data_IF_381000397364
#
_entry.id   IF_381000397364
#
_cell.length_a   1.000
_cell.length_b   1.000
_cell.length_c   1.000
_cell.angle_alpha   90.00
_cell.angle_beta   90.00
_cell.angle_gamma   90.00
#
_symmetry.space_group_name_H-M   'P 1'
#
loop_
_entity.id
_entity.type
_entity.pdbx_description
1 polymer ?
#
# COMPACT_ATOMS: atom_id res chain seq x y z
N UNK A 1 48.67 -61.85 -7.90
CA UNK A 1 49.19 -61.36 -6.62
C UNK A 1 49.59 -60.01 -6.63
N UNK A 2 48.98 -59.29 -5.52
CA UNK A 2 49.87 -57.70 -5.56
C UNK A 2 49.49 -56.76 -5.59
N UNK A 3 48.51 -55.91 -4.72
CA UNK A 3 48.47 -54.22 -4.84
C UNK A 3 49.41 -53.59 -4.43
N UNK A 4 50.01 -52.42 -4.61
CA UNK A 4 49.58 -51.22 -3.70
C UNK A 4 48.39 -50.13 -4.00
N UNK A 5 47.90 -49.69 -2.80
CA UNK A 5 46.85 -48.68 -2.45
C UNK A 5 48.03 -47.49 -2.69
N UNK A 6 47.52 -46.41 -3.82
CA UNK A 6 47.45 -44.75 -3.08
C UNK A 6 45.89 -44.11 -3.39
N UNK A 7 45.83 -43.35 -2.14
CA UNK A 7 44.90 -42.49 -2.22
C UNK A 7 44.96 -41.22 -2.82
N UNK A 8 44.16 -40.66 -3.99
CA UNK A 8 43.80 -38.63 -3.38
C UNK A 8 42.52 -38.56 -3.60
N UNK A 9 41.47 -38.32 -2.79
CA UNK A 9 41.44 -36.76 -2.46
C UNK A 9 40.38 -35.81 -3.40
N UNK A 10 39.40 -35.96 -3.13
CA UNK A 10 38.08 -35.04 -3.54
C UNK A 10 38.07 -33.80 -3.78
N UNK A 11 37.92 -33.32 -4.63
CA UNK A 11 37.86 -31.53 -4.72
C UNK A 11 36.50 -30.95 -5.12
N UNK A 12 35.42 -31.00 -4.22
CA UNK A 12 34.57 -30.37 -3.99
C UNK A 12 34.82 -28.61 -4.32
N UNK A 13 34.45 -28.44 -5.57
CA UNK A 13 34.89 -26.71 -5.43
C UNK A 13 33.42 -26.20 -5.11
N UNK A 14 33.22 -25.95 -3.62
CA UNK A 14 32.13 -24.62 -3.34
C UNK A 14 32.34 -23.25 -3.44
N UNK A 15 32.01 -23.77 -4.84
CA UNK A 15 31.73 -21.31 -5.09
C UNK A 15 31.02 -20.73 -3.88
N UNK A 16 31.59 -20.34 -3.08
CA UNK A 16 30.98 -19.20 -2.06
C UNK A 16 31.25 -18.22 -2.52
N UNK A 17 29.86 -18.00 -3.15
CA UNK A 17 29.85 -16.38 -3.43
C UNK A 17 29.74 -15.72 -1.96
N UNK A 18 31.03 -14.83 -2.23
CA UNK A 18 30.77 -13.69 -1.46
C UNK A 18 30.74 -12.70 -1.85
N UNK A 19 29.38 -12.36 -1.44
CA UNK A 19 28.39 -10.74 -2.35
C UNK A 19 29.21 -10.07 -0.99
N UNK A 20 29.85 -9.14 -1.23
CA UNK A 20 30.03 -7.97 -0.55
C UNK A 20 28.80 -7.33 0.25
N UNK A 21 28.43 -7.17 1.48
CA UNK A 21 27.83 -6.03 2.39
C UNK A 21 28.19 -5.22 1.92
N UNK A 22 27.70 -3.79 0.80
CA UNK A 22 27.58 -2.67 1.42
C UNK A 22 27.26 -2.23 2.11
N UNK A 23 28.29 -1.83 3.07
CA UNK A 23 27.86 -0.83 4.35
C UNK A 23 28.11 0.42 3.82
N UNK A 24 26.74 0.75 4.35
CA UNK A 24 26.39 2.09 3.77
C UNK A 24 26.93 3.11 5.14
N UNK A 25 27.51 3.96 4.16
CA UNK A 25 28.17 5.56 5.31
C UNK A 25 27.16 5.97 5.74
N UNK A 26 27.36 6.12 7.17
CA UNK A 26 26.43 7.15 8.16
C UNK A 26 26.51 8.69 8.02
N UNK A 27 26.60 9.16 7.09
CA UNK A 27 26.43 10.24 5.99
C UNK A 27 24.99 9.97 5.42
N UNK A 28 25.24 8.87 4.33
CA UNK A 28 23.95 8.43 3.32
C UNK A 28 22.83 8.30 3.94
N UNK A 29 23.01 7.58 5.28
CA UNK A 29 22.08 6.97 6.39
C UNK A 29 20.89 8.63 6.53
N UNK A 30 21.83 9.23 6.78
CA UNK A 30 21.46 10.26 7.32
C UNK A 30 20.84 11.57 6.25
N UNK A 31 21.22 11.11 5.52
CA UNK A 31 20.55 12.48 4.17
C UNK A 31 19.37 11.51 3.83
N UNK A 32 18.96 10.06 3.89
CA UNK A 32 18.20 9.28 3.41
C UNK A 32 17.23 9.69 4.66
N UNK A 33 17.16 9.43 5.66
CA UNK A 33 16.15 9.71 6.60
C UNK A 33 15.97 11.55 6.91
N UNK A 34 16.38 12.49 6.45
CA UNK A 34 16.35 14.25 6.35
C UNK A 34 15.31 13.89 5.18
N UNK A 35 15.85 13.01 3.86
CA UNK A 35 14.63 13.78 2.59
C UNK A 35 13.42 12.72 3.22
N UNK A 36 13.62 11.27 3.62
CA UNK A 36 12.02 10.78 4.04
C UNK A 36 11.63 11.31 4.73
N UNK A 37 11.74 12.17 5.98
CA UNK A 37 11.13 13.17 6.98
C UNK A 37 10.93 14.22 6.17
N UNK A 38 11.35 15.04 5.06
CA UNK A 38 10.60 16.26 4.62
C UNK A 38 10.03 15.40 3.51
N UNK A 39 9.48 14.65 2.98
CA UNK A 39 8.36 13.48 1.72
C UNK A 39 7.59 13.64 3.23
N UNK A 40 7.78 12.87 4.32
CA UNK A 40 6.73 12.33 4.89
C UNK A 40 5.72 13.92 5.50
N UNK A 41 6.69 14.95 6.05
CA UNK A 41 5.75 16.07 6.60
C UNK A 41 5.10 16.77 5.18
N UNK A 42 5.27 16.59 4.00
CA UNK A 42 4.75 17.18 2.53
C UNK A 42 3.52 16.77 2.23
N UNK A 43 3.72 15.25 2.59
CA UNK A 43 2.24 14.44 2.79
C UNK A 43 1.76 14.87 3.88
N UNK A 44 1.88 14.75 4.92
CA UNK A 44 1.17 15.36 6.19
C UNK A 44 0.11 16.83 5.39
N UNK A 45 1.01 18.14 4.77
CA UNK A 45 0.27 18.72 4.20
C UNK A 45 -0.73 18.51 3.11
N UNK A 46 -0.78 17.71 2.46
CA UNK A 46 -1.45 17.49 1.32
C UNK A 46 -2.49 16.85 1.74
N UNK A 47 -1.97 15.42 2.91
CA UNK A 47 -3.47 15.30 3.53
C UNK A 47 -4.66 15.97 4.40
N UNK A 48 -3.98 17.23 5.51
CA UNK A 48 -4.76 17.87 5.67
C UNK A 48 -5.42 18.20 4.84
N UNK A 49 -4.86 19.42 4.08
CA UNK A 49 -5.65 19.61 2.55
C UNK A 49 -6.29 19.21 2.20
N UNK A 50 -6.30 18.32 1.17
CA UNK A 50 -6.92 16.98 0.83
C UNK A 50 -8.32 16.53 1.51
N UNK A 51 -8.05 16.15 2.82
CA UNK A 51 -9.17 16.40 3.70
C UNK A 51 -10.12 16.74 3.90
N UNK A 52 -9.40 18.57 4.47
CA UNK A 52 -10.58 19.75 4.23
C UNK A 52 -11.04 20.09 2.80
N UNK A 53 -10.21 19.73 2.00
CA UNK A 53 -11.25 19.74 0.36
C UNK A 53 -12.39 19.21 0.71
N UNK A 54 -12.44 17.89 1.00
CA UNK A 54 -13.23 16.29 1.10
C UNK A 54 -14.06 17.11 1.59
N UNK A 55 -13.79 17.52 3.27
CA UNK A 55 -15.01 17.79 3.99
C UNK A 55 -15.92 19.12 3.94
N UNK A 56 -15.36 19.81 3.41
CA UNK A 56 -15.83 20.84 2.59
C UNK A 56 -17.35 21.08 1.66
N UNK A 57 -17.50 19.74 0.98
CA UNK A 57 -18.31 19.32 -0.33
C UNK A 57 -19.04 18.76 0.42
N UNK A 58 -19.22 18.77 1.77
CA UNK A 58 -20.30 17.71 2.31
C UNK A 58 -20.61 16.59 1.76
N UNK A 59 -19.86 16.11 1.37
CA UNK A 59 -20.96 14.65 -0.08
C UNK A 59 -20.75 13.55 1.29
N UNK A 60 -22.17 13.09 1.49
CA UNK A 60 -22.35 11.96 2.25
C UNK A 60 -23.00 10.92 1.78
N UNK A 61 -22.63 11.05 -0.05
CA UNK A 61 -23.92 9.57 -0.64
C UNK A 61 -23.18 10.15 -1.85
N UNK A 62 -22.22 8.70 -2.19
CA UNK A 62 -21.36 8.27 -3.04
C UNK A 62 -21.00 6.46 -3.36
N UNK A 63 -20.73 6.67 -4.27
CA UNK A 63 -20.16 5.72 -4.60
C UNK A 63 -18.62 5.56 -6.01
N UNK A 64 -17.75 4.60 -5.55
CA UNK A 64 -16.87 4.31 -6.29
C UNK A 64 -16.28 2.92 -5.96
N UNK A 65 -15.32 2.58 -7.22
CA UNK A 65 -14.77 1.50 -7.76
C UNK A 65 -13.21 1.25 -6.95
N UNK A 66 -13.04 0.18 -6.49
CA UNK A 66 -12.06 -0.16 -5.25
C UNK A 66 -11.50 -0.93 -5.49
N UNK A 67 -9.87 -1.04 -5.80
CA UNK A 67 -9.06 -1.93 -5.80
C UNK A 67 -8.02 -2.06 -4.70
N UNK A 68 -7.36 -3.42 -4.28
CA UNK A 68 -6.30 -3.41 -3.48
C UNK A 68 -5.40 -4.34 -3.82
N UNK A 69 -4.50 -3.53 -4.84
CA UNK A 69 -2.91 -4.49 -5.19
C UNK A 69 -2.03 -5.11 -4.17
N UNK A 70 -2.69 -6.48 -3.66
CA UNK A 70 -1.75 -7.14 -2.69
C UNK A 70 -1.30 -8.67 -3.25
N UNK A 71 -0.43 -9.22 -2.79
CA UNK A 71 0.13 -10.47 -2.59
C UNK A 71 -0.84 -11.26 -1.64
N UNK A 72 -2.43 -10.96 -1.94
CA UNK A 72 -3.24 -11.14 -0.51
C UNK A 72 -4.10 -12.62 -1.42
N UNK A 73 -5.42 -13.07 -0.22
CA UNK A 73 -5.98 -13.54 -1.56
C UNK A 73 -6.78 -13.18 -2.14
N UNK A 74 -7.22 -13.45 -3.71
CA UNK A 74 -8.33 -12.84 -4.46
C UNK A 74 -9.51 -12.19 -4.22
N UNK A 75 -10.09 -12.72 -3.16
CA UNK A 75 -11.02 -12.12 -2.74
C UNK A 75 -11.18 -10.54 -2.26
N UNK A 76 -9.64 -10.43 -1.05
CA UNK A 76 -9.50 -9.35 -0.37
C UNK A 76 -8.98 -8.22 -1.75
N UNK A 77 -8.57 -8.30 -2.83
CA UNK A 77 -7.90 -7.71 -3.80
C UNK A 77 -8.98 -6.50 -4.54
N UNK A 78 -10.57 -6.99 -5.20
CA UNK A 78 -11.01 -6.27 -6.04
C UNK A 78 -10.72 -6.74 -7.20
N UNK A 79 -11.60 -5.42 -8.41
CA UNK A 79 -12.24 -4.21 -8.36
C UNK A 79 -13.73 -4.66 -7.32
N UNK A 80 -14.06 -3.74 -6.62
CA UNK A 80 -15.61 -3.64 -5.99
C UNK A 80 -16.01 -2.02 -6.08
N UNK A 81 -17.22 -2.55 -6.21
CA UNK A 81 -18.49 -0.83 -6.22
C UNK A 81 -18.85 -1.13 -4.69
N UNK A 82 -18.03 -0.04 -4.20
CA UNK A 82 -18.52 0.46 -3.18
C UNK A 82 -19.95 1.80 -2.88
N UNK A 83 -20.59 1.34 -2.25
CA UNK A 83 -22.11 2.83 -2.09
C UNK A 83 -21.83 2.85 -0.66
N UNK A 84 -21.77 4.15 -0.53
CA UNK A 84 -21.73 4.64 0.42
C UNK A 84 -23.30 5.73 0.78
N UNK A 85 -23.89 5.63 1.94
CA UNK A 85 -25.22 6.34 2.38
C UNK A 85 -25.38 6.99 3.75
N UNK A 86 -25.51 8.21 3.79
CA UNK A 86 -25.56 9.40 4.82
C UNK A 86 -24.47 9.00 5.81
N UNK A 87 -23.29 8.99 4.62
CA UNK A 87 -21.65 8.79 5.55
C UNK A 87 -21.24 7.26 5.93
N UNK A 88 -21.80 6.15 5.95
CA UNK A 88 -22.11 4.74 5.93
C UNK A 88 -21.99 3.81 4.94
N UNK A 89 -21.24 3.08 4.80
CA UNK A 89 -21.23 1.81 3.34
C UNK A 89 -22.33 1.01 3.90
N UNK A 90 -23.08 1.19 2.50
CA UNK A 90 -24.17 0.04 2.58
C UNK A 90 -23.89 -0.68 1.29
N UNK A 91 -23.38 -0.85 0.92
CA UNK A 91 -23.06 -1.88 0.22
C UNK A 91 -21.23 -2.10 -0.49
N UNK A 92 -20.74 -3.41 -0.66
CA UNK A 92 -19.59 -3.70 -1.11
C UNK A 92 -20.04 -4.87 -2.41
N UNK A 93 -19.78 -4.60 -3.70
CA UNK A 93 -19.94 -5.83 -4.67
C UNK A 93 -19.14 -5.52 -5.79
N UNK A 94 -19.01 -7.23 -6.10
CA UNK A 94 -17.88 -7.48 -7.26
C UNK A 94 -18.55 -7.09 -8.41
N UNK A 95 -17.35 -6.45 -8.65
CA UNK A 95 -17.40 -5.75 -10.49
C UNK A 95 -17.54 -6.56 -11.09
N UNK A 96 -16.70 -8.00 -10.66
CA UNK A 96 -16.91 -9.11 -12.16
C UNK A 96 -18.63 -10.12 -12.13
N UNK A 97 -18.98 -9.76 -11.01
CA UNK A 97 -20.53 -10.71 -10.86
C UNK A 97 -21.62 -9.98 -10.66
N UNK A 98 -21.30 -8.73 -10.23
CA UNK A 98 -22.44 -7.90 -10.13
C UNK A 98 -23.37 -8.10 -8.55
N UNK A 99 -22.56 -8.89 -8.08
CA UNK A 99 -23.49 -9.97 -6.75
C UNK A 99 -22.50 -9.17 -5.48
N UNK A 100 -22.84 -8.58 -3.72
CA UNK A 100 -22.13 -8.92 -2.72
C UNK A 100 -21.32 -9.61 -2.95
N UNK A 101 -19.90 -9.28 -2.35
CA UNK A 101 -18.50 -10.20 -1.73
C UNK A 101 -18.67 -10.77 -0.73
N UNK A 102 -18.55 -12.06 -0.81
CA UNK A 102 -18.85 -13.04 -0.07
C UNK A 102 -18.31 -12.81 1.69
N UNK A 103 -17.56 -11.67 1.44
CA UNK A 103 -16.64 -11.17 2.88
C UNK A 103 -16.33 -9.70 2.99
N UNK A 104 -17.29 -9.10 2.77
CA UNK A 104 -17.21 -6.95 2.94
C UNK A 104 -16.16 -7.22 4.43
N UNK A 105 -15.65 -7.42 5.36
CA UNK A 105 -14.57 -7.22 6.03
C UNK A 105 -13.00 -7.02 5.51
N UNK A 106 -13.07 -7.84 4.34
CA UNK A 106 -11.80 -7.63 3.86
C UNK A 106 -11.67 -6.36 3.32
N UNK A 107 -12.79 -5.16 2.91
CA UNK A 107 -12.73 -3.87 3.11
C UNK A 107 -12.91 -2.63 3.67
N UNK A 108 -13.14 -3.19 4.95
CA UNK A 108 -13.71 -2.72 6.53
C UNK A 108 -12.97 -1.13 6.16
N UNK A 109 -11.82 -1.39 6.32
CA UNK A 109 -10.14 -0.46 6.06
C UNK A 109 -10.37 0.42 5.25
N UNK A 110 -11.19 0.72 4.48
CA UNK A 110 -10.94 1.12 2.75
C UNK A 110 -12.27 1.76 2.38
N UNK A 111 -13.77 1.23 3.26
CA UNK A 111 -15.07 1.53 2.49
C UNK A 111 -15.66 2.73 2.77
N UNK A 112 -15.07 3.64 2.40
CA UNK A 112 -15.08 4.58 2.99
C UNK A 112 -14.18 5.76 2.45
N UNK A 113 -14.42 7.20 1.91
CA UNK A 113 -13.53 8.38 1.61
C UNK A 113 -12.83 8.74 2.73
N UNK A 114 -13.08 8.91 4.20
CA UNK A 114 -12.81 9.04 5.49
C UNK A 114 -11.92 8.10 6.12
N UNK A 115 -11.89 6.95 5.56
CA UNK A 115 -11.14 5.79 6.00
C UNK A 115 -9.92 5.33 5.21
N UNK A 116 -9.75 5.79 4.03
CA UNK A 116 -8.61 6.11 2.83
C UNK A 116 -7.65 7.02 3.61
N UNK A 117 -8.41 8.35 4.09
CA UNK A 117 -7.58 9.10 4.51
C UNK A 117 -6.92 8.48 6.31
N UNK A 118 -7.53 7.90 6.68
CA UNK A 118 -6.56 7.14 7.51
C UNK A 118 -5.99 6.24 7.82
N UNK A 119 -5.50 6.03 6.50
CA UNK A 119 -4.77 4.82 5.97
C UNK A 119 -3.63 5.54 5.50
N UNK A 120 -3.76 6.79 4.90
CA UNK A 120 -2.32 7.84 4.79
C UNK A 120 -2.12 8.36 5.86
N UNK A 121 -3.24 8.78 7.26
CA UNK A 121 -2.61 9.09 8.62
C UNK A 121 -1.73 8.16 9.16
N UNK A 122 -2.32 7.09 9.03
CA UNK A 122 -1.27 5.86 9.63
C UNK A 122 -0.03 5.81 8.79
N UNK A 123 0.27 5.86 8.12
CA UNK A 123 1.68 5.46 6.79
C UNK A 123 2.48 6.62 7.73
N UNK A 124 1.83 8.42 7.73
CA UNK A 124 2.59 9.25 8.46
C UNK A 124 3.01 8.71 9.59
N UNK A 125 1.94 8.17 10.25
CA UNK A 125 2.47 8.30 12.14
C UNK A 125 3.22 7.38 12.07
N UNK A 126 3.43 6.10 11.30
CA UNK A 126 4.26 5.27 11.71
C UNK A 126 5.26 5.57 10.88
N UNK A 127 5.66 6.98 10.14
CA UNK A 127 7.08 6.80 9.76
C UNK A 127 7.83 5.80 8.31
N UNK A 128 6.34 5.17 7.56
CA UNK A 128 6.28 4.72 6.76
C UNK A 128 7.94 4.79 5.55
N UNK A 129 8.49 3.65 5.13
CA UNK A 129 9.49 3.91 4.18
C UNK A 129 9.34 4.90 2.62
N UNK A 130 8.12 4.53 2.35
CA UNK A 130 7.59 4.79 1.52
C UNK A 130 6.45 5.29 1.48
N UNK A 131 5.81 6.62 0.79
CA UNK A 131 4.28 6.75 0.83
C UNK A 131 3.84 7.96 -0.77
N UNK A 132 3.39 7.21 -1.22
CA UNK A 132 3.27 8.14 -2.36
C UNK A 132 1.58 8.24 -2.34
N UNK A 133 1.11 9.45 -2.98
CA UNK A 133 -0.97 9.50 -3.16
C UNK A 133 -1.10 10.64 -3.79
N UNK A 134 -2.24 9.85 -4.39
CA UNK A 134 -2.44 11.12 -5.38
C UNK A 134 -3.93 11.31 -5.32
N UNK A 135 -4.69 12.55 -5.23
CA UNK A 135 -5.73 13.03 -4.90
C UNK A 135 -6.13 13.57 -6.04
N UNK A 136 -7.89 13.71 -6.19
CA UNK A 136 -8.30 13.69 -6.87
C UNK A 136 -8.49 15.69 -6.86
N UNK A 137 -8.35 16.62 -7.83
CA UNK A 137 -8.01 17.80 -7.53
C UNK A 137 -9.08 18.51 -7.36
N UNK A 138 -10.54 17.81 -7.93
CA UNK A 138 -12.05 18.94 -7.38
C UNK A 138 -12.61 18.71 -6.55
N UNK A 139 -12.75 17.46 -5.78
CA UNK A 139 -13.32 16.74 -4.76
C UNK A 139 -12.29 16.76 -3.45
N UNK A 140 -10.87 16.49 -3.78
CA UNK A 140 -9.56 16.33 -2.62
C UNK A 140 -9.29 14.18 -2.28
N UNK A 141 -10.48 13.55 -2.69
CA UNK A 141 -10.12 12.40 -1.83
C UNK A 141 -9.22 11.41 -2.77
N UNK A 142 -7.99 10.65 -2.15
CA UNK A 142 -6.95 9.64 -2.78
C UNK A 142 -8.03 9.25 -3.54
N UNK A 143 -7.18 9.18 -5.21
CA UNK A 143 -7.25 8.28 -6.12
C UNK A 143 -6.23 7.05 -6.69
N UNK A 144 -4.80 7.36 -5.71
CA UNK A 144 -4.54 6.26 -5.34
C UNK A 144 -3.24 6.16 -3.86
N UNK A 145 -3.29 5.31 -3.62
CA UNK A 145 -2.16 5.44 -2.40
C UNK A 145 -1.67 3.84 -2.20
N UNK A 146 -0.22 4.43 -2.27
CA UNK A 146 0.70 3.40 -2.22
C UNK A 146 1.56 3.65 -0.62
N UNK A 147 1.88 2.67 -0.61
CA UNK A 147 2.15 2.68 1.34
C UNK A 147 3.56 1.36 0.81
N UNK A 148 4.80 1.65 1.85
CA UNK A 148 5.55 0.67 1.91
C UNK A 148 6.12 1.37 3.35
N UNK A 149 6.04 0.61 4.44
CA UNK A 149 6.33 1.13 5.56
C UNK A 149 7.31 0.42 5.92
N UNK A 150 8.35 -0.85 5.48
CA UNK A 150 9.63 -0.96 5.61
C UNK A 150 10.22 -1.71 4.34
N UNK A 151 10.99 -1.28 3.49
CA UNK A 151 11.61 -1.57 2.50
C UNK A 151 12.63 -2.37 2.31
N UNK A 152 12.59 -3.50 3.60
CA UNK A 152 13.61 -4.31 4.04
C UNK A 152 12.21 -5.72 4.18
N UNK A 153 11.04 -5.49 3.97
CA UNK A 153 10.09 -6.69 4.70
C UNK A 153 8.99 -6.67 3.43
N UNK A 154 8.95 -8.35 2.82
CA UNK A 154 8.21 -8.01 1.75
C UNK A 154 6.67 -8.21 2.37
N UNK A 155 5.72 -8.17 1.21
CA UNK A 155 4.32 -8.44 1.24
C UNK A 155 3.75 -7.71 1.97
N UNK A 156 3.88 -6.53 2.86
CA UNK A 156 3.61 -5.68 3.66
C UNK A 156 2.83 -4.13 2.75
N UNK A 157 3.20 -3.97 1.80
CA UNK A 157 2.81 -2.81 0.77
C UNK A 157 1.26 -2.59 0.54
N UNK A 158 0.95 -1.80 0.61
CA UNK A 158 -0.04 -1.44 0.45
C UNK A 158 -0.20 -0.62 -0.76
N UNK A 159 -1.18 -0.96 -1.90
CA UNK A 159 -1.36 -0.10 -3.21
C UNK A 159 -2.64 -0.54 -3.26
N UNK A 160 -3.46 1.00 -3.01
CA UNK A 160 -4.87 1.14 -3.05
C UNK A 160 -5.33 1.91 -4.24
N UNK A 161 -6.09 1.54 -5.55
CA UNK A 161 -7.21 2.12 -6.23
C UNK A 161 -8.69 3.02 -5.75
N UNK A 162 -8.63 4.14 -6.33
CA UNK A 162 -9.63 4.71 -5.95
C UNK A 162 -10.22 5.38 -7.64
N UNK A 163 -11.48 4.73 -8.25
CA UNK A 163 -11.33 5.11 -9.71
C UNK A 163 -13.36 5.36 -9.78
N UNK A 164 -13.59 5.65 -10.43
CA UNK A 164 -15.13 5.87 -11.11
C UNK A 164 -15.95 6.22 -9.68
N UNK A 165 -15.65 7.48 -8.66
CA UNK A 165 -16.46 8.26 -7.84
C UNK A 165 -17.90 8.75 -8.63
N UNK A 166 -18.49 8.67 -8.28
CA UNK A 166 -19.79 9.53 -8.30
C UNK A 166 -20.63 9.95 -7.31
N UNK A 167 -21.28 11.18 -7.38
CA UNK A 167 -21.82 11.27 -5.94
C UNK A 167 -23.47 10.89 -6.07
N UNK A 168 -24.25 10.26 -5.77
CA UNK A 168 -25.58 9.55 -5.73
C UNK A 168 -26.02 10.14 -5.14
N UNK A 169 -27.60 10.44 -5.09
CA UNK A 169 -28.65 11.48 -4.35
C UNK A 169 -29.11 10.60 -3.34
#
# INVERSE_FOLDING_TARGET
MRLPLILSAGLLFSLGMNLPVMSQSTVEVAQIQISSNRKLTLEARRLRFNRNLWNSKNIVNYRYTFSNGCFCIPDARGPVVIEVRNGKTVSVTSVATGQPVSNPEFFRNYNTIPKLFNVIGDAIQRQAANLDVSYNPQYGYPTQINVDYNAQIADEEIYLTIENFQVIR
#
